data_IF_646274296864
#
_entry.id   IF_646274296864
#
_cell.length_a   1.000
_cell.length_b   1.000
_cell.length_c   1.000
_cell.angle_alpha   90.00
_cell.angle_beta   90.00
_cell.angle_gamma   90.00
#
_symmetry.space_group_name_H-M   'P 1'
#
loop_
_entity.id
_entity.type
_entity.pdbx_description
1 polymer ?
#
# COMPACT_ATOMS: atom_id res chain seq x y z
N UNK A 1 32.48 22.25 -18.37
CA UNK A 1 32.07 21.62 -17.47
C UNK A 1 31.87 22.00 -16.07
N UNK A 2 29.91 22.00 -15.94
CA UNK A 2 29.18 23.27 -15.16
C UNK A 2 29.36 22.86 -13.99
N UNK A 3 29.89 23.62 -12.66
CA UNK A 3 29.71 23.50 -11.30
C UNK A 3 28.07 23.26 -11.03
N UNK A 4 28.04 21.70 -10.34
CA UNK A 4 26.32 21.38 -9.71
C UNK A 4 27.13 21.52 -8.33
N UNK A 5 26.12 22.99 -7.85
CA UNK A 5 25.96 23.20 -6.42
C UNK A 5 25.45 22.06 -6.01
N UNK A 6 26.35 21.83 -4.90
CA UNK A 6 26.17 20.15 -4.22
C UNK A 6 24.82 21.20 -3.07
N UNK A 7 23.34 20.77 -3.22
CA UNK A 7 22.26 20.56 -2.56
C UNK A 7 22.55 19.70 -1.26
N UNK A 8 22.85 20.65 0.00
CA UNK A 8 22.67 19.87 1.26
C UNK A 8 21.51 19.16 1.33
N UNK A 9 21.31 17.83 1.43
CA UNK A 9 19.78 17.40 1.33
C UNK A 9 20.10 17.11 2.33
N UNK A 10 19.50 16.96 3.51
CA UNK A 10 19.33 15.70 4.62
C UNK A 10 20.11 14.78 5.10
N UNK A 11 20.44 14.53 6.02
CA UNK A 11 21.12 12.97 6.62
C UNK A 11 20.43 12.30 6.58
N UNK A 12 18.53 12.04 6.03
CA UNK A 12 18.04 10.88 5.43
C UNK A 12 18.22 10.22 4.16
N UNK A 13 18.60 9.19 4.18
CA UNK A 13 18.65 8.27 3.09
C UNK A 13 17.30 7.34 2.97
N UNK A 14 16.91 7.71 1.43
CA UNK A 14 15.72 6.24 1.52
C UNK A 14 16.17 4.65 0.61
N UNK A 15 15.90 3.94 1.33
CA UNK A 15 15.87 2.51 0.74
C UNK A 15 15.51 2.71 -0.59
N UNK A 16 15.41 2.78 -1.97
CA UNK A 16 16.18 3.19 -3.19
C UNK A 16 17.52 4.00 -3.33
N UNK A 17 17.54 5.10 -2.02
CA UNK A 17 19.02 5.29 -2.10
C UNK A 17 20.07 4.51 -1.95
N UNK A 18 19.69 3.89 -0.75
CA UNK A 18 20.75 2.70 -0.47
C UNK A 18 20.93 1.77 -1.65
N UNK A 19 19.73 1.05 -2.14
CA UNK A 19 19.89 0.72 -3.69
C UNK A 19 20.72 1.21 -4.80
N UNK A 20 20.49 2.41 -4.76
CA UNK A 20 21.25 2.70 -5.96
C UNK A 20 22.84 3.17 -5.34
N UNK A 21 22.96 3.20 -4.15
CA UNK A 21 24.45 3.95 -3.82
C UNK A 21 25.10 2.37 -3.78
N UNK A 22 24.60 1.04 -3.94
CA UNK A 22 24.83 -0.46 -3.31
C UNK A 22 25.69 -0.76 -5.05
N UNK A 23 24.57 -0.05 -6.00
CA UNK A 23 24.51 -0.39 -7.67
C UNK A 23 25.65 0.82 -8.29
N UNK A 24 25.66 2.08 -8.13
CA UNK A 24 26.65 2.98 -8.57
C UNK A 24 26.27 4.40 -7.49
N UNK A 25 27.35 4.41 -6.93
CA UNK A 25 27.83 5.38 -5.93
C UNK A 25 27.64 6.27 -6.50
N UNK A 26 28.25 6.83 -8.06
CA UNK A 26 28.09 8.31 -8.65
C UNK A 26 27.10 8.59 -9.17
N UNK A 27 26.08 7.36 -9.65
CA UNK A 27 24.54 8.03 -9.66
C UNK A 27 24.23 8.25 -8.76
N UNK A 28 24.36 8.02 -7.27
CA UNK A 28 23.61 8.07 -6.37
C UNK A 28 24.30 9.66 -6.03
N UNK A 29 24.89 10.17 -6.11
CA UNK A 29 25.93 11.34 -5.83
C UNK A 29 25.26 12.20 -6.63
N UNK A 30 25.30 11.77 -8.02
CA UNK A 30 24.42 13.00 -8.79
C UNK A 30 22.91 13.35 -8.53
N UNK A 31 22.46 12.40 -8.10
CA UNK A 31 20.89 12.59 -7.42
C UNK A 31 20.87 13.35 -6.62
N UNK A 32 22.07 13.42 -5.34
CA UNK A 32 22.04 13.90 -4.44
C UNK A 32 22.86 15.63 -4.89
N UNK A 33 22.87 15.76 -5.77
CA UNK A 33 23.37 16.98 -6.43
C UNK A 33 22.23 17.44 -7.26
N UNK A 34 21.27 17.24 -7.60
CA UNK A 34 20.09 17.30 -8.11
C UNK A 34 20.20 16.69 -9.28
N UNK A 35 20.45 16.03 -10.08
CA UNK A 35 20.27 15.63 -11.26
C UNK A 35 19.07 14.11 -11.08
N UNK A 36 18.26 14.58 -12.41
CA UNK A 36 17.00 13.54 -11.64
C UNK A 36 17.17 12.45 -12.90
N UNK A 37 17.14 11.17 -12.42
CA UNK A 37 16.86 10.08 -13.75
C UNK A 37 15.72 10.39 -14.46
N UNK A 38 15.91 10.39 -15.71
CA UNK A 38 14.21 10.12 -16.44
C UNK A 38 14.41 8.68 -17.03
N UNK A 39 13.01 8.17 -16.94
CA UNK A 39 12.55 7.20 -16.95
C UNK A 39 11.64 7.17 -17.97
N UNK A 40 11.19 6.43 -19.26
CA UNK A 40 9.96 6.18 -19.99
C UNK A 40 9.04 5.84 -19.47
N UNK A 41 9.20 4.60 -18.62
CA UNK A 41 8.01 3.93 -17.72
C UNK A 41 7.81 4.70 -16.15
N UNK A 42 8.73 5.56 -15.61
CA UNK A 42 8.38 5.81 -14.46
C UNK A 42 7.40 6.30 -13.92
N UNK A 43 6.39 6.88 -14.64
CA UNK A 43 5.17 7.50 -14.68
C UNK A 43 4.07 6.38 -14.56
N UNK A 44 4.43 5.85 -15.98
CA UNK A 44 3.54 4.53 -15.89
C UNK A 44 3.77 3.79 -14.67
N UNK A 45 4.96 3.05 -13.76
CA UNK A 45 5.10 2.42 -12.67
C UNK A 45 4.23 3.15 -11.59
N UNK A 46 4.55 4.41 -11.48
CA UNK A 46 3.72 5.40 -10.47
C UNK A 46 2.50 5.17 -10.38
N UNK A 47 1.31 5.37 -11.81
CA UNK A 47 -0.39 4.66 -11.94
C UNK A 47 -0.34 3.68 -11.61
N UNK A 48 0.71 2.72 -11.95
CA UNK A 48 0.22 1.52 -11.59
C UNK A 48 -0.08 1.15 -9.75
N UNK A 49 1.02 1.47 -9.26
CA UNK A 49 1.37 1.90 -7.96
C UNK A 49 -0.25 2.31 -7.11
N UNK A 50 -0.40 3.55 -7.71
CA UNK A 50 -1.91 4.20 -7.41
C UNK A 50 -3.24 3.43 -7.49
N UNK A 51 -3.20 3.09 -8.70
CA UNK A 51 -4.24 2.48 -8.93
C UNK A 51 -4.59 0.85 -7.91
N UNK A 52 -2.85 -0.04 -7.77
CA UNK A 52 -3.31 -0.66 -6.70
C UNK A 52 -3.77 -0.53 -5.85
N UNK A 53 -3.36 0.20 -5.01
CA UNK A 53 -3.19 1.35 -4.24
C UNK A 53 -4.89 1.33 -3.55
N UNK A 54 -5.73 2.01 -4.76
CA UNK A 54 -6.89 2.23 -4.25
C UNK A 54 -7.82 0.74 -4.67
N UNK A 55 -7.36 -0.26 -5.16
CA UNK A 55 -8.34 -1.63 -5.43
C UNK A 55 -7.89 -2.56 -4.06
N UNK A 56 -6.95 -2.07 -3.30
CA UNK A 56 -6.72 -2.50 -1.94
C UNK A 56 -7.48 -2.20 -0.97
N UNK A 57 -7.54 -0.90 -1.08
CA UNK A 57 -8.90 0.08 -0.33
C UNK A 57 -10.04 -0.38 -0.14
N UNK A 58 -10.18 -0.32 -1.43
CA UNK A 58 -11.66 -0.79 -1.85
C UNK A 58 -12.02 -2.27 -1.46
N UNK A 59 -10.99 -3.40 -1.50
CA UNK A 59 -11.09 -4.64 -1.10
C UNK A 59 -11.42 -4.54 0.21
N UNK A 60 -10.50 -4.07 1.06
CA UNK A 60 -10.62 -4.05 2.62
C UNK A 60 -12.49 -3.69 2.93
N UNK A 61 -12.81 -2.25 2.87
CA UNK A 61 -14.48 -2.04 2.48
C UNK A 61 -15.28 -2.77 2.80
N UNK A 62 -15.14 -3.82 1.45
CA UNK A 62 -15.86 -5.04 1.57
C UNK A 62 -16.07 -6.05 1.83
N UNK A 63 -14.80 -6.72 2.41
CA UNK A 63 -14.45 -7.44 3.15
C UNK A 63 -14.75 -7.22 4.75
N UNK A 64 -14.74 -5.96 5.49
CA UNK A 64 -15.50 -5.27 6.19
C UNK A 64 -17.08 -5.62 6.28
N UNK A 65 -17.66 -5.60 5.11
CA UNK A 65 -19.33 -5.68 4.81
C UNK A 65 -19.52 -7.16 5.23
N UNK A 66 -18.64 -7.71 4.06
CA UNK A 66 -18.79 -8.97 4.38
C UNK A 66 -18.76 -10.10 6.01
N UNK A 67 -17.82 -9.14 6.78
CA UNK A 67 -17.59 -9.89 7.98
C UNK A 67 -18.80 -9.53 8.81
N UNK A 68 -19.48 -8.42 8.83
CA UNK A 68 -20.65 -7.77 9.43
C UNK A 68 -21.68 -8.92 9.02
N UNK A 69 -22.10 -8.80 7.75
CA UNK A 69 -23.00 -9.80 7.23
C UNK A 69 -22.70 -11.34 7.88
N UNK A 70 -21.54 -11.75 7.48
CA UNK A 70 -21.72 -12.94 8.06
C UNK A 70 -21.77 -13.23 9.53
N UNK A 71 -21.51 -11.93 10.66
CA UNK A 71 -21.90 -12.23 11.99
C UNK A 71 -23.59 -11.88 12.11
N UNK A 72 -24.10 -11.08 11.30
CA UNK A 72 -25.85 -10.69 11.16
C UNK A 72 -26.32 -11.93 10.82
N UNK A 73 -25.93 -12.83 9.79
CA UNK A 73 -26.70 -14.09 9.39
C UNK A 73 -26.19 -15.18 10.69
N UNK A 74 -24.88 -15.81 11.59
CA UNK A 74 -24.53 -15.99 12.39
C UNK A 74 -25.81 -16.04 13.77
N UNK A 75 -25.76 -14.84 13.84
CA UNK A 75 -26.75 -14.21 14.96
C UNK A 75 -28.16 -14.76 14.43
N UNK A 76 -28.68 -14.75 13.57
CA UNK A 76 -30.17 -14.92 13.05
C UNK A 76 -30.16 -16.63 13.16
N UNK A 77 -29.39 -17.16 12.69
CA UNK A 77 -28.90 -18.39 12.64
C UNK A 77 -29.02 -19.24 14.04
N UNK A 78 -28.60 -18.79 15.07
CA UNK A 78 -28.57 -18.76 16.54
C UNK A 78 -29.94 -18.92 17.13
N UNK A 79 -30.68 -17.53 16.83
CA UNK A 79 -31.66 -17.28 17.31
C UNK A 79 -33.04 -18.51 16.65
N UNK A 80 -32.51 -18.43 15.37
CA UNK A 80 -33.53 -19.40 15.00
C UNK A 80 -33.88 -20.80 15.19
N UNK A 81 -32.52 -21.31 15.66
CA UNK A 81 -31.98 -22.79 16.44
C UNK A 81 -32.79 -22.75 17.64
N UNK A 82 -32.17 -21.08 18.76
CA UNK A 82 -32.84 -21.18 19.68
C UNK A 82 -34.65 -21.11 20.26
N UNK A 83 -34.92 -20.80 18.77
CA UNK A 83 -36.78 -20.70 19.05
C UNK A 83 -37.23 -22.26 18.72
N UNK A 84 -36.56 -22.90 17.77
CA UNK A 84 -36.85 -24.46 17.74
C UNK A 84 -36.83 -24.97 19.02
N UNK A 85 -35.86 -24.64 19.45
CA UNK A 85 -35.49 -25.71 21.19
C UNK A 85 -36.48 -25.39 21.85
N UNK A 86 -36.85 -24.04 21.97
CA UNK A 86 -37.71 -23.27 22.93
C UNK A 86 -39.11 -24.12 22.66
N UNK A 87 -39.67 -24.52 21.07
CA UNK A 87 -41.20 -24.78 20.91
C UNK A 87 -40.86 -26.68 21.13
N UNK A 88 -39.13 -27.03 20.63
CA UNK A 88 -39.20 -28.49 21.03
C UNK A 88 -39.27 -28.59 23.15
N UNK A 89 -39.00 -27.71 23.46
CA UNK A 89 -39.19 -27.68 25.05
C UNK A 89 -40.00 -27.85 25.82
N UNK A 90 -40.81 -26.95 25.45
CA UNK A 90 -41.97 -26.29 26.18
C UNK A 90 -43.56 -26.89 25.42
#
# INVERSE_FOLDING_TARGET
>A
MGKTKVQQKSDVISASEIGQYMYCSYAWLLQRCGYKAESPFLEHGKQVHISLGNTIEGLEIRLRYARWYALVGFVILCLAIFLIFLEVIL
#
